data_IF_080059177972
#
_entry.id   IF_080059177972
#
_cell.length_a   1.000
_cell.length_b   1.000
_cell.length_c   1.000
_cell.angle_alpha   90.00
_cell.angle_beta   90.00
_cell.angle_gamma   90.00
#
_symmetry.space_group_name_H-M   'P 1'
#
loop_
_entity.id
_entity.type
_entity.pdbx_description
1 polymer ?
#
# COMPACT_ATOMS: atom_id res chain seq x y z
N UNK A 1 -13.35 -10.48 -66.59
CA UNK A 1 -13.88 -11.14 -64.85
C UNK A 1 -12.42 -11.29 -64.60
N UNK A 2 -11.41 -12.42 -65.08
CA UNK A 2 -10.24 -12.90 -64.30
C UNK A 2 -9.61 -11.53 -63.56
N UNK A 3 -9.15 -10.74 -64.44
CA UNK A 3 -8.45 -9.54 -63.66
C UNK A 3 -9.11 -8.98 -62.49
N UNK A 4 -10.56 -9.12 -62.67
CA UNK A 4 -11.20 -8.30 -61.55
C UNK A 4 -10.78 -9.54 -60.13
N UNK A 5 -11.02 -10.54 -60.48
CA UNK A 5 -11.14 -11.05 -59.19
C UNK A 5 -9.90 -11.02 -58.68
N UNK A 6 -8.42 -11.45 -59.50
CA UNK A 6 -6.97 -11.65 -59.20
C UNK A 6 -7.15 -10.29 -57.89
N UNK A 7 -7.04 -9.35 -58.70
CA UNK A 7 -7.33 -7.91 -57.85
C UNK A 7 -7.76 -8.24 -56.35
N UNK A 8 -9.20 -8.59 -56.18
CA UNK A 8 -9.72 -9.09 -55.31
C UNK A 8 -9.32 -10.16 -54.28
N UNK A 9 -8.55 -10.59 -54.65
CA UNK A 9 -8.09 -11.92 -53.93
C UNK A 9 -6.72 -11.04 -53.35
N UNK A 10 -6.23 -10.71 -54.07
CA UNK A 10 -4.37 -9.87 -53.86
C UNK A 10 -5.08 -8.59 -52.34
N UNK A 11 -6.24 -8.02 -52.51
CA UNK A 11 -6.84 -7.07 -51.75
C UNK A 11 -7.26 -7.71 -50.43
N UNK A 12 -8.14 -8.91 -50.81
CA UNK A 12 -8.22 -10.39 -49.04
C UNK A 12 -7.04 -10.21 -48.76
N UNK A 13 -5.77 -11.18 -49.35
CA UNK A 13 -4.60 -11.45 -48.58
C UNK A 13 -3.63 -10.12 -48.46
N UNK A 14 -4.28 -9.20 -48.28
CA UNK A 14 -3.34 -8.01 -47.79
C UNK A 14 -4.15 -7.46 -46.44
N UNK A 15 -5.48 -8.01 -46.90
CA UNK A 15 -6.23 -7.72 -45.62
C UNK A 15 -6.03 -8.53 -44.23
N UNK A 16 -5.79 -10.18 -44.66
CA UNK A 16 -5.39 -11.06 -43.60
C UNK A 16 -4.21 -11.02 -43.05
N UNK A 17 -3.22 -10.75 -43.96
CA UNK A 17 -1.68 -10.54 -43.49
C UNK A 17 -1.92 -9.24 -42.71
N UNK A 18 -2.41 -7.89 -42.65
CA UNK A 18 -2.55 -7.45 -41.58
C UNK A 18 -2.97 -7.41 -40.48
N UNK A 19 -4.36 -8.20 -40.29
CA UNK A 19 -4.82 -8.85 -39.37
C UNK A 19 -4.57 -9.84 -38.91
N UNK A 20 -3.56 -10.87 -39.33
CA UNK A 20 -2.33 -11.60 -38.44
C UNK A 20 -1.58 -10.95 -37.45
N UNK A 21 -0.46 -9.84 -38.46
CA UNK A 21 0.13 -8.91 -37.17
C UNK A 21 -0.40 -7.94 -36.36
N UNK A 22 -1.67 -7.81 -36.43
CA UNK A 22 -2.90 -7.00 -35.45
C UNK A 22 -2.49 -7.81 -34.01
N UNK A 23 -2.90 -9.11 -34.65
CA UNK A 23 -3.33 -10.84 -33.67
C UNK A 23 -1.91 -10.91 -32.67
N UNK A 24 -0.90 -10.52 -33.53
CA UNK A 24 0.51 -11.44 -33.11
C UNK A 24 0.62 -10.41 -32.19
N UNK A 25 0.58 -9.26 -32.06
CA UNK A 25 0.58 -7.77 -31.19
C UNK A 25 -0.61 -7.89 -30.08
N UNK A 26 -1.82 -8.07 -30.43
CA UNK A 26 -2.37 -8.17 -29.27
C UNK A 26 -1.96 -9.79 -28.56
N UNK A 27 -1.11 -10.38 -29.32
CA UNK A 27 -1.14 -12.01 -28.28
C UNK A 27 -0.25 -11.28 -27.17
N UNK A 28 1.34 -10.45 -28.02
CA UNK A 28 2.26 -9.90 -27.06
C UNK A 28 1.80 -9.12 -26.16
N UNK A 29 0.95 -8.30 -25.92
CA UNK A 29 0.50 -7.64 -25.29
C UNK A 29 -0.24 -8.04 -24.46
N UNK A 30 -0.90 -9.09 -24.72
CA UNK A 30 -1.64 -10.11 -23.45
C UNK A 30 -0.71 -10.74 -22.68
N UNK A 31 0.62 -11.11 -23.44
CA UNK A 31 1.22 -11.84 -22.68
C UNK A 31 2.01 -10.88 -21.70
N UNK A 32 2.79 -9.93 -22.11
CA UNK A 32 3.45 -9.21 -21.11
C UNK A 32 2.37 -8.36 -19.87
N UNK A 33 1.00 -8.07 -20.23
CA UNK A 33 0.16 -7.63 -19.62
C UNK A 33 -0.19 -8.64 -17.91
N UNK A 34 -0.24 -9.77 -18.55
CA UNK A 34 -0.66 -11.10 -17.60
C UNK A 34 0.73 -11.30 -17.29
N UNK A 35 2.05 -10.96 -17.33
CA UNK A 35 3.41 -11.04 -16.61
C UNK A 35 3.55 -10.13 -15.50
N UNK A 36 2.44 -9.24 -15.72
CA UNK A 36 3.15 -8.31 -14.86
C UNK A 36 2.03 -8.99 -13.99
N UNK A 37 0.57 -8.97 -14.01
CA UNK A 37 -0.34 -9.26 -12.84
C UNK A 37 0.24 -10.15 -12.05
N UNK A 38 0.57 -11.11 -12.67
CA UNK A 38 1.35 -12.38 -12.05
C UNK A 38 2.73 -11.97 -10.82
N UNK A 39 3.38 -10.93 -11.69
CA UNK A 39 3.96 -10.68 -10.70
C UNK A 39 4.02 -9.49 -9.14
N UNK A 40 2.71 -8.73 -9.76
CA UNK A 40 2.19 -7.84 -8.75
C UNK A 40 1.41 -8.98 -7.86
N UNK A 41 0.84 -10.13 -8.20
CA UNK A 41 0.18 -10.89 -7.48
C UNK A 41 0.76 -11.40 -6.56
N UNK A 42 2.18 -11.85 -6.62
CA UNK A 42 3.16 -12.93 -5.83
C UNK A 42 3.88 -11.71 -5.09
N UNK A 43 3.60 -10.28 -5.24
CA UNK A 43 4.56 -9.66 -4.39
C UNK A 43 3.34 -8.59 -3.38
N UNK A 44 2.08 -8.59 -3.86
CA UNK A 44 0.71 -8.69 -2.82
C UNK A 44 1.07 -9.63 -1.66
N UNK A 45 1.06 -10.81 -2.08
CA UNK A 45 0.94 -11.82 -1.21
C UNK A 45 1.79 -11.95 -0.35
N UNK A 46 2.86 -11.56 -0.54
CA UNK A 46 4.53 -11.82 0.03
C UNK A 46 3.96 -10.17 1.17
N UNK A 47 3.77 -9.43 0.93
CA UNK A 47 3.18 -8.15 1.50
C UNK A 47 2.40 -8.41 2.57
N UNK A 48 1.03 -8.90 2.24
CA UNK A 48 0.21 -8.85 2.91
C UNK A 48 0.28 -9.92 4.13
N UNK A 49 0.77 -11.02 4.87
CA UNK A 49 1.18 -11.13 5.88
C UNK A 49 2.09 -10.65 6.92
N UNK A 50 3.21 -9.79 5.64
CA UNK A 50 4.00 -8.89 6.69
C UNK A 50 3.17 -7.59 7.48
N UNK A 51 2.49 -7.14 6.41
CA UNK A 51 1.40 -5.77 6.77
C UNK A 51 0.73 -6.90 8.33
N UNK A 52 0.02 -7.87 8.61
CA UNK A 52 -0.43 -8.61 9.24
C UNK A 52 -0.37 -8.72 10.62
N UNK A 53 1.56 -9.08 10.25
CA UNK A 53 2.42 -9.68 11.73
C UNK A 53 2.19 -7.92 12.19
N UNK A 54 2.53 -6.79 11.61
CA UNK A 54 3.31 -5.76 11.90
C UNK A 54 1.98 -5.11 12.60
N UNK A 55 0.42 -5.14 12.00
CA UNK A 55 -0.58 -5.02 12.62
C UNK A 55 -1.03 -5.44 14.15
N UNK A 56 0.03 -6.85 14.26
CA UNK A 56 -1.18 -7.69 15.30
C UNK A 56 0.12 -7.50 16.81
N UNK A 57 1.67 -7.25 16.04
CA UNK A 57 2.22 -6.60 17.02
C UNK A 57 2.14 -5.45 17.99
N UNK A 58 2.09 -4.16 16.87
CA UNK A 58 1.42 -3.02 17.25
C UNK A 58 -0.03 -3.22 18.17
N UNK A 59 -0.83 -3.56 17.80
CA UNK A 59 -1.95 -4.07 18.57
C UNK A 59 -1.75 -4.76 20.24
N UNK A 60 -0.82 -5.59 20.10
CA UNK A 60 -0.14 -5.62 21.26
C UNK A 60 0.50 -5.31 21.99
N UNK A 61 1.46 -4.15 21.57
CA UNK A 61 2.38 -3.48 22.33
C UNK A 61 1.53 -2.02 22.93
N UNK A 62 0.28 -1.69 21.64
CA UNK A 62 -0.70 -0.70 21.71
C UNK A 62 -1.44 -0.87 23.48
N UNK A 63 -1.75 -2.26 23.17
CA UNK A 63 -2.57 -2.98 24.63
C UNK A 63 -2.14 -3.01 25.48
N UNK A 64 -0.87 -3.44 25.84
CA UNK A 64 0.16 -3.57 26.60
C UNK A 64 0.24 -1.95 27.46
N UNK A 65 0.77 -1.22 26.81
CA UNK A 65 0.69 0.30 27.11
C UNK A 65 -0.56 1.12 28.00
N UNK A 66 -1.96 0.52 26.93
CA UNK A 66 -3.06 0.82 27.62
C UNK A 66 -3.50 0.35 29.13
N UNK A 67 -3.17 -1.20 29.06
CA UNK A 67 -3.36 -1.63 30.46
C UNK A 67 -2.57 -1.25 31.94
N UNK A 68 -1.15 -1.17 31.02
CA UNK A 68 0.08 -0.49 31.98
C UNK A 68 -0.46 0.53 32.69
N UNK A 69 -1.02 1.56 32.02
CA UNK A 69 -1.15 3.05 32.27
C UNK A 69 -2.52 3.49 32.21
N UNK A 70 -3.57 2.50 32.73
CA UNK A 70 -5.06 2.71 32.91
C UNK A 70 -5.92 3.35 31.84
N UNK A 71 -5.33 3.44 30.95
CA UNK A 71 -5.91 4.78 29.74
C UNK A 71 -7.12 5.27 29.73
N UNK A 72 -8.21 4.26 30.15
CA UNK A 72 -9.62 4.66 29.49
C UNK A 72 -9.74 4.92 27.78
N UNK A 73 -10.87 5.09 27.96
CA UNK A 73 -11.57 5.59 26.80
C UNK A 73 -10.82 6.78 25.79
N UNK A 74 -10.59 8.23 26.93
CA UNK A 74 -9.65 9.17 26.36
C UNK A 74 -8.21 8.88 26.12
N UNK A 75 -7.35 8.51 26.88
CA UNK A 75 -6.15 7.98 26.70
C UNK A 75 -6.33 6.98 25.40
N UNK A 76 -6.63 5.79 25.18
CA UNK A 76 -6.52 4.88 23.90
C UNK A 76 -6.74 6.24 22.55
N UNK A 77 -7.95 6.73 22.82
CA UNK A 77 -8.18 7.81 21.58
C UNK A 77 -6.92 8.84 21.26
N UNK A 78 -6.27 8.78 22.31
CA UNK A 78 -4.85 9.83 22.20
C UNK A 78 -3.89 9.07 21.65
N UNK A 79 -3.87 7.81 21.62
CA UNK A 79 -3.02 6.91 21.25
C UNK A 79 -3.30 6.51 19.81
N UNK A 80 -4.25 6.43 19.37
CA UNK A 80 -4.86 6.54 18.31
C UNK A 80 -4.66 7.41 17.26
N UNK A 81 -4.76 8.62 17.51
CA UNK A 81 -4.55 9.70 17.54
C UNK A 81 -2.82 9.97 16.63
N UNK A 82 -1.91 9.46 17.48
CA UNK A 82 -0.70 9.68 17.23
C UNK A 82 -0.11 8.90 16.32
N UNK A 83 -0.86 7.29 15.98
CA UNK A 83 -0.58 6.49 15.33
C UNK A 83 -1.43 6.72 14.07
N UNK A 84 -2.05 7.51 14.17
CA UNK A 84 -2.73 8.09 12.61
C UNK A 84 -2.12 9.20 12.46
N UNK A 85 -1.31 10.00 12.87
CA UNK A 85 -0.67 11.19 12.41
C UNK A 85 0.84 10.95 11.94
N UNK A 86 0.99 9.82 12.95
CA UNK A 86 2.63 9.35 12.07
C UNK A 86 2.49 8.41 10.89
N UNK A 87 1.26 7.62 10.49
CA UNK A 87 0.93 7.12 9.37
C UNK A 87 0.85 8.01 8.23
N UNK A 88 0.04 9.56 8.89
CA UNK A 88 0.39 10.55 7.87
C UNK A 88 1.32 11.23 7.35
N UNK A 89 2.50 11.62 8.25
CA UNK A 89 3.82 12.04 8.34
C UNK A 89 4.51 11.43 7.48
N UNK A 90 4.43 10.00 6.83
CA UNK A 90 5.26 8.98 6.29
C UNK A 90 4.49 8.82 5.07
N UNK A 91 3.21 8.65 5.27
CA UNK A 91 2.81 8.68 3.22
C UNK A 91 2.25 10.16 2.69
N UNK A 92 2.73 11.49 3.80
CA UNK A 92 2.58 12.57 2.48
C UNK A 92 3.74 13.39 2.80
N UNK A 93 4.73 12.84 4.08
CA UNK A 93 6.30 13.72 4.20
C UNK A 93 5.59 15.05 4.72
N UNK A 94 4.49 15.63 4.98
CA UNK A 94 3.77 17.00 5.55
C UNK A 94 4.87 17.61 6.84
N UNK A 95 5.27 18.56 6.72
CA UNK A 95 5.96 19.80 8.32
C UNK A 95 5.01 19.52 9.29
N UNK A 96 3.50 20.01 8.73
CA UNK A 96 2.54 20.43 9.65
C UNK A 96 2.07 18.75 10.80
N UNK A 97 2.04 17.56 9.93
CA UNK A 97 1.78 16.28 10.61
C UNK A 97 2.79 16.23 11.83
N UNK A 98 4.16 16.54 11.84
CA UNK A 98 5.01 16.24 12.91
C UNK A 98 4.77 17.33 14.01
N UNK A 99 4.73 18.58 13.70
CA UNK A 99 3.61 19.91 15.14
C UNK A 99 2.71 19.05 15.88
N UNK A 100 1.63 18.42 15.07
CA UNK A 100 0.73 17.57 16.25
C UNK A 100 1.01 16.83 16.99
N UNK A 101 1.79 16.07 16.14
CA UNK A 101 2.47 14.68 17.07
C UNK A 101 3.17 14.74 17.91
N UNK A 102 3.42 16.07 17.86
CA UNK A 102 4.77 16.21 19.06
C UNK A 102 3.82 16.55 20.25
N UNK A 103 2.38 17.50 19.85
CA UNK A 103 1.82 17.83 20.94
C UNK A 103 0.88 17.14 21.91
N UNK A 104 0.45 15.70 20.43
CA UNK A 104 -0.17 14.86 21.33
C UNK A 104 0.70 14.05 22.03
N UNK A 105 2.23 13.78 21.88
CA UNK A 105 2.93 12.82 22.31
C UNK A 105 3.15 13.30 24.02
N UNK A 106 3.45 14.75 23.65
CA UNK A 106 3.02 15.33 25.66
C UNK A 106 1.97 15.44 25.98
N UNK A 107 1.30 15.34 25.78
CA UNK A 107 -0.20 14.93 26.29
C UNK A 107 -0.03 13.31 26.92
N UNK A 108 0.37 12.64 25.86
CA UNK A 108 0.42 10.91 26.40
C UNK A 108 1.44 10.93 27.79
N UNK A 109 2.57 11.54 27.63
CA UNK A 109 3.24 11.93 29.02
C UNK A 109 2.85 12.25 29.79
N UNK A 110 2.38 13.69 30.18
CA UNK A 110 2.08 14.64 31.00
C UNK A 110 0.76 14.14 31.60
N UNK A 111 -0.05 13.66 30.99
CA UNK A 111 -1.98 13.37 31.23
C UNK A 111 -2.07 11.86 31.84
N UNK A 112 -1.28 10.85 30.72
CA UNK A 112 -1.32 9.32 31.03
C UNK A 112 -0.27 8.54 31.67
N UNK A 113 1.20 9.48 31.94
CA UNK A 113 2.51 9.18 32.37
C UNK A 113 3.19 7.94 31.72
N UNK A 114 2.41 7.78 30.67
CA UNK A 114 3.43 7.01 28.93
C UNK A 114 4.79 7.06 29.17
N UNK A 115 5.76 6.56 29.26
CA UNK A 115 7.10 6.98 29.16
C UNK A 115 7.35 7.21 27.81
N UNK A 116 8.16 7.93 27.73
CA UNK A 116 9.20 8.15 26.28
C UNK A 116 9.50 7.01 25.42
N UNK A 117 9.82 6.21 25.88
CA UNK A 117 10.11 4.78 25.27
C UNK A 117 9.23 3.85 24.83
N UNK A 118 7.96 3.88 26.11
CA UNK A 118 6.57 2.86 25.18
C UNK A 118 6.03 4.02 23.40
N UNK A 119 6.35 5.41 24.05
CA UNK A 119 5.89 5.92 22.54
C UNK A 119 6.92 5.82 21.69
N UNK A 120 8.14 5.64 21.89
CA UNK A 120 8.89 5.73 20.71
C UNK A 120 8.79 4.31 20.30
N UNK A 121 8.40 2.98 20.78
CA UNK A 121 9.01 1.94 20.39
C UNK A 121 6.94 1.78 19.42
N UNK A 122 5.84 2.40 20.24
CA UNK A 122 4.61 2.52 19.02
C UNK A 122 5.18 3.47 17.76
N UNK A 123 5.93 3.91 17.76
CA UNK A 123 6.00 5.06 17.01
C UNK A 123 6.65 4.45 15.90
N UNK A 124 7.83 3.40 15.91
CA UNK A 124 8.44 2.63 15.63
C UNK A 124 7.56 2.06 14.77
N UNK A 125 7.25 1.50 15.34
CA UNK A 125 5.95 -0.15 15.18
C UNK A 125 4.91 0.15 13.66
N UNK A 126 4.74 1.44 14.17
CA UNK A 126 3.70 2.19 13.27
C UNK A 126 4.27 3.00 12.16
N UNK A 127 5.61 3.03 12.11
CA UNK A 127 6.33 3.48 10.96
C UNK A 127 6.70 2.64 10.40
N UNK A 128 6.86 1.02 10.85
CA UNK A 128 7.36 -0.14 10.27
C UNK A 128 6.30 -0.54 8.88
N UNK A 129 4.59 -1.03 9.89
CA UNK A 129 3.79 -1.02 9.21
C UNK A 129 3.20 0.58 8.30
N UNK A 130 3.09 1.52 8.62
CA UNK A 130 2.97 2.34 7.17
C UNK A 130 3.43 2.49 6.08
N UNK A 131 4.99 1.81 6.21
CA UNK A 131 5.92 1.60 5.07
C UNK A 131 5.36 0.41 4.08
N UNK A 132 5.03 -0.90 4.94
CA UNK A 132 4.67 -1.68 3.99
C UNK A 132 3.28 -1.28 3.40
N UNK A 133 2.48 -0.53 3.87
CA UNK A 133 1.18 0.16 3.59
C UNK A 133 1.10 0.67 2.24
N UNK A 134 2.41 1.60 2.38
CA UNK A 134 2.54 2.24 1.20
C UNK A 134 3.32 1.44 0.02
N UNK A 135 4.33 0.15 0.10
CA UNK A 135 4.64 -0.68 -0.94
C UNK A 135 3.43 -0.86 -1.30
N UNK A 136 2.13 -1.34 -0.67
CA UNK A 136 1.46 -2.22 -0.92
C UNK A 136 0.61 -1.42 -2.10
N UNK A 137 0.22 -0.11 -1.80
CA UNK A 137 -0.56 0.99 -2.53
C UNK A 137 -0.17 0.73 -3.52
N UNK A 138 1.91 0.94 -4.18
CA UNK A 138 2.20 1.44 -5.38
C UNK A 138 2.20 0.00 -5.83
N UNK A 139 1.47 -1.16 -5.61
CA UNK A 139 1.47 -1.95 -6.44
C UNK A 139 0.16 -2.29 -6.81
N UNK A 140 -1.02 -1.62 -6.26
CA UNK A 140 -2.41 -1.94 -6.64
C UNK A 140 -2.50 -0.83 -7.57
N UNK A 141 -2.04 0.39 -7.70
CA UNK A 141 -2.27 1.82 -8.50
C UNK A 141 -1.36 1.32 -9.74
#
# INVERSE_FOLDING_TARGET
>A
EINALNNQLENKNDSINKLQKQTDELTRLLNEETEKYQNSKKEISALLPQIQTQQTELNELVNNVSKKHDLGKKGRTFVDNILEKQRNVIQTNENSASEELEKIRRKLIDDYEITEEEIRDILHKQAEKAKLDTQLKSLIN
#
